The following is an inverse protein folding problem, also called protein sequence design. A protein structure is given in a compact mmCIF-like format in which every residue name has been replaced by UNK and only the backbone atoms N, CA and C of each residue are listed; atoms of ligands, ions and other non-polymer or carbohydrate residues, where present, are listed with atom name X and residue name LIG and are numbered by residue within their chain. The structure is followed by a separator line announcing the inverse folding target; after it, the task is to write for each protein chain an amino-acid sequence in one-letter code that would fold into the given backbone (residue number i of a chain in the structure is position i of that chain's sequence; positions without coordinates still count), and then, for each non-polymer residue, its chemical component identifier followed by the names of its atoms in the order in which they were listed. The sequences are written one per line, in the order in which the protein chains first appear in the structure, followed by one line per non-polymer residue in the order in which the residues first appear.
data_IF_283001169842
#
_entry.id   IF_283001169842
#
_cell.length_a   1.000
_cell.length_b   1.000
_cell.length_c   1.000
_cell.angle_alpha   90.00
_cell.angle_beta   90.00
_cell.angle_gamma   90.00
#
_symmetry.space_group_name_H-M   'P 1'
#
loop_
_entity.id
_entity.type
_entity.pdbx_description
1 polymer ?
#
# COMPACT_ATOMS: atom_id res chain seq x y z
N UNK A 1 -32.53 -21.79 8.68
CA UNK A 1 -32.65 -20.95 7.32
C UNK A 1 -31.69 -20.87 6.14
N UNK A 2 -31.75 -22.14 5.45
CA UNK A 2 -30.37 -22.36 4.48
C UNK A 2 -30.39 -22.55 3.27
N UNK A 3 -30.80 -21.00 2.80
CA UNK A 3 -31.32 -21.28 1.34
C UNK A 3 -30.14 -20.39 0.18
N UNK A 4 -29.04 -20.12 0.69
CA UNK A 4 -27.95 -19.44 0.08
C UNK A 4 -26.53 -20.21 -0.02
N UNK A 5 -26.74 -21.58 0.50
CA UNK A 5 -25.29 -22.30 0.24
C UNK A 5 -25.04 -22.56 -1.42
N UNK A 6 -23.97 -21.97 -2.20
CA UNK A 6 -22.90 -22.31 -2.98
C UNK A 6 -23.56 -23.28 -4.06
N UNK A 7 -23.98 -23.25 -5.36
CA UNK A 7 -23.57 -24.30 -5.96
C UNK A 7 -23.00 -23.17 -7.20
N UNK A 8 -21.70 -22.83 -7.17
CA UNK A 8 -21.07 -22.60 -8.23
C UNK A 8 -21.28 -21.30 -9.07
N UNK A 9 -21.25 -20.28 -8.23
CA UNK A 9 -21.80 -18.83 -8.70
C UNK A 9 -23.15 -18.54 -9.85
N UNK A 10 -23.78 -19.81 -9.62
CA UNK A 10 -25.57 -19.92 -10.08
C UNK A 10 -26.51 -19.80 -8.98
N UNK A 11 -27.11 -18.16 -8.86
CA UNK A 11 -27.71 -18.02 -7.81
C UNK A 11 -29.07 -18.83 -8.74
N UNK A 12 -29.75 -19.88 -8.22
CA UNK A 12 -30.94 -20.30 -9.15
C UNK A 12 -32.27 -19.04 -8.80
N UNK A 13 -32.16 -18.72 -10.04
CA UNK A 13 -32.84 -17.07 -9.70
C UNK A 13 -34.34 -17.62 -10.03
N UNK A 14 -34.54 -19.05 -10.41
CA UNK A 14 -36.16 -19.48 -10.82
C UNK A 14 -36.81 -19.73 -9.62
N UNK A 15 -36.85 -19.09 -8.37
CA UNK A 15 -37.48 -19.24 -7.12
C UNK A 15 -37.19 -18.20 -5.92
N UNK A 16 -36.78 -17.15 -5.91
CA UNK A 16 -36.73 -16.13 -5.25
C UNK A 16 -37.11 -14.88 -5.23
N UNK A 17 -37.69 -14.35 -4.72
CA UNK A 17 -38.19 -12.95 -4.97
C UNK A 17 -37.67 -12.19 -4.64
N UNK A 18 -37.01 -11.67 -5.73
CA UNK A 18 -36.11 -10.37 -5.71
C UNK A 18 -36.22 -9.07 -4.84
N UNK A 19 -37.72 -8.84 -4.57
CA UNK A 19 -37.86 -7.89 -3.27
C UNK A 19 -37.62 -8.55 -2.05
N UNK A 20 -38.40 -9.52 -1.78
CA UNK A 20 -37.75 -9.77 -0.54
C UNK A 20 -36.21 -10.55 0.26
N UNK A 21 -35.82 -10.89 -0.69
CA UNK A 21 -34.50 -10.72 -0.96
C UNK A 21 -33.97 -9.70 -0.49
N UNK A 22 -33.98 -8.30 -0.99
CA UNK A 22 -33.65 -6.86 -0.82
C UNK A 22 -34.08 -6.57 0.29
N UNK A 23 -35.30 -6.49 0.79
CA UNK A 23 -35.52 -5.82 1.63
C UNK A 23 -35.32 -6.76 3.03
N UNK A 24 -35.03 -8.36 2.79
CA UNK A 24 -34.03 -9.63 4.16
C UNK A 24 -32.65 -8.84 4.19
N UNK A 25 -32.25 -8.45 3.19
CA UNK A 25 -30.52 -8.07 2.68
C UNK A 25 -30.61 -6.76 3.23
N UNK A 26 -31.60 -5.82 3.50
CA UNK A 26 -31.72 -4.70 4.21
C UNK A 26 -31.41 -4.73 5.65
N UNK A 27 -32.72 -5.46 6.15
CA UNK A 27 -32.96 -5.45 7.27
C UNK A 27 -31.69 -6.23 8.20
N UNK A 28 -31.23 -7.37 7.26
CA UNK A 28 -29.96 -7.90 7.98
C UNK A 28 -29.02 -6.65 8.34
N UNK A 29 -28.35 -5.92 7.19
CA UNK A 29 -27.58 -4.93 7.64
C UNK A 29 -27.92 -3.90 8.56
N UNK A 30 -28.90 -3.22 8.88
CA UNK A 30 -29.54 -2.33 9.99
C UNK A 30 -29.23 -3.18 11.11
N UNK A 31 -29.97 -4.50 11.16
CA UNK A 31 -29.63 -5.13 12.73
C UNK A 31 -27.94 -5.60 12.57
N UNK A 32 -27.20 -5.38 11.74
CA UNK A 32 -25.63 -5.08 12.09
C UNK A 32 -25.53 -4.05 12.26
N UNK A 33 -25.81 -2.56 11.68
CA UNK A 33 -25.42 -1.45 12.06
C UNK A 33 -26.12 -1.14 13.26
N UNK A 34 -27.26 -1.78 13.94
CA UNK A 34 -27.29 -1.07 15.24
C UNK A 34 -26.76 -1.81 16.31
N UNK A 35 -26.32 -3.84 16.31
CA UNK A 35 -25.52 -4.01 17.00
C UNK A 35 -24.14 -3.32 17.26
N UNK A 36 -23.64 -2.88 15.85
CA UNK A 36 -22.24 -2.10 15.61
C UNK A 36 -22.57 -0.86 16.71
N UNK A 37 -23.14 -0.12 16.16
CA UNK A 37 -23.09 1.55 16.60
C UNK A 37 -23.93 1.17 18.56
N UNK A 38 -24.05 -0.12 19.17
CA UNK A 38 -24.34 -0.41 20.81
C UNK A 38 -23.07 -0.56 21.28
N UNK A 39 -22.57 -1.81 20.40
CA UNK A 39 -20.98 -2.21 20.78
C UNK A 39 -20.01 -0.73 20.32
N UNK A 40 -20.20 -0.16 20.07
CA UNK A 40 -18.95 0.93 19.67
C UNK A 40 -18.98 1.82 20.34
N UNK A 41 -20.54 2.23 20.95
CA UNK A 41 -20.48 3.03 22.17
C UNK A 41 -19.85 3.05 23.05
N UNK A 42 -19.27 4.70 23.35
CA UNK A 42 -17.66 5.08 24.25
C UNK A 42 -18.03 4.64 26.21
N UNK A 43 -19.28 4.97 25.88
CA UNK A 43 -20.03 4.65 27.42
C UNK A 43 -19.59 3.34 27.85
N UNK A 44 -19.41 2.64 27.48
CA UNK A 44 -18.76 1.06 27.48
C UNK A 44 -17.46 1.13 28.19
N UNK A 45 -17.01 1.94 27.64
CA UNK A 45 -15.24 2.24 28.56
C UNK A 45 -15.06 2.35 29.89
N UNK A 46 -16.47 3.24 30.48
CA UNK A 46 -16.59 3.67 31.52
C UNK A 46 -17.18 2.66 32.53
N UNK A 47 -16.43 2.22 34.11
CA UNK A 47 -16.71 1.32 34.68
C UNK A 47 -18.16 1.50 35.49
N UNK A 48 -18.66 2.69 35.66
CA UNK A 48 -20.29 2.88 35.79
C UNK A 48 -21.10 1.74 34.48
N UNK A 49 -20.98 1.70 33.43
CA UNK A 49 -21.57 1.12 32.41
C UNK A 49 -21.21 -0.75 32.31
N UNK A 50 -19.88 -1.15 33.13
CA UNK A 50 -19.53 -2.25 32.80
C UNK A 50 -20.78 -3.60 32.82
N UNK A 51 -21.76 -3.09 33.98
CA UNK A 51 -22.76 -3.98 34.06
C UNK A 51 -23.44 -4.37 33.10
N UNK A 52 -23.93 -3.42 32.31
CA UNK A 52 -24.63 -3.08 30.75
C UNK A 52 -24.25 -4.00 30.22
N UNK A 53 -23.30 -3.87 29.56
CA UNK A 53 -22.04 -4.02 28.97
C UNK A 53 -21.68 -5.62 29.02
N UNK A 54 -22.09 -6.45 30.38
CA UNK A 54 -22.13 -7.68 30.51
C UNK A 54 -23.51 -8.17 30.15
N UNK A 55 -24.64 -7.55 30.79
CA UNK A 55 -25.76 -8.12 30.75
C UNK A 55 -26.00 -8.15 28.86
N UNK A 56 -25.36 -6.73 28.32
CA UNK A 56 -25.45 -6.92 26.92
C UNK A 56 -24.89 -8.09 26.00
N UNK A 57 -23.39 -8.45 26.58
CA UNK A 57 -22.88 -9.51 26.01
C UNK A 57 -23.66 -10.97 26.44
N UNK A 58 -23.64 -11.13 27.65
CA UNK A 58 -24.34 -12.05 28.31
C UNK A 58 -25.90 -12.63 27.43
N UNK A 59 -26.55 -11.99 26.88
CA UNK A 59 -27.46 -12.02 25.86
C UNK A 59 -27.21 -13.28 24.75
N UNK A 60 -26.08 -12.36 24.41
CA UNK A 60 -25.65 -12.98 23.21
C UNK A 60 -24.93 -13.96 23.08
N UNK A 61 -24.33 -14.33 24.34
CA UNK A 61 -23.43 -15.93 24.42
C UNK A 61 -24.77 -17.08 24.87
N UNK A 62 -25.84 -16.71 25.74
CA UNK A 62 -27.26 -17.00 25.93
C UNK A 62 -27.48 -17.55 24.43
N UNK A 63 -27.25 -17.57 23.49
CA UNK A 63 -27.02 -18.42 21.95
C UNK A 63 -26.71 -18.83 21.74
N UNK A 64 -25.93 -19.43 22.62
CA UNK A 64 -24.44 -20.39 22.32
C UNK A 64 -24.65 -21.86 22.90
N UNK A 65 -25.22 -21.44 24.40
CA UNK A 65 -25.50 -22.27 25.86
C UNK A 65 -25.77 -21.48 26.53
N UNK A 66 -26.44 -22.59 27.40
CA UNK A 66 -27.21 -21.43 28.54
C UNK A 66 -25.66 -21.70 29.74
N UNK A 67 -25.84 -20.51 29.93
CA UNK A 67 -24.69 -20.12 30.75
C UNK A 67 -24.46 -20.17 32.22
N UNK A 68 -23.34 -20.45 33.24
CA UNK A 68 -23.36 -19.87 34.44
C UNK A 68 -23.23 -18.52 34.62
N UNK A 69 -23.74 -18.06 35.85
CA UNK A 69 -24.25 -16.74 36.35
C UNK A 69 -22.77 -15.81 35.96
N UNK A 70 -21.35 -16.35 36.34
CA UNK A 70 -20.62 -15.66 36.83
C UNK A 70 -19.00 -15.53 35.29
N UNK A 71 -19.51 -15.59 34.05
CA UNK A 71 -18.46 -14.86 33.38
C UNK A 71 -17.96 -14.15 33.27
N UNK A 72 -16.58 -13.96 33.08
CA UNK A 72 -15.73 -12.36 33.16
C UNK A 72 -15.90 -12.27 31.55
N UNK A 73 -15.44 -10.71 31.46
CA UNK A 73 -16.25 -10.20 30.29
C UNK A 73 -15.17 -10.71 29.28
N UNK A 74 -13.75 -10.87 29.27
CA UNK A 74 -13.03 -11.62 28.64
C UNK A 74 -14.04 -13.07 27.63
N UNK A 75 -14.53 -13.56 28.63
CA UNK A 75 -14.88 -14.80 28.11
C UNK A 75 -16.48 -14.90 27.54
N UNK A 76 -16.93 -13.42 27.78
CA UNK A 76 -18.11 -12.87 27.50
C UNK A 76 -18.10 -12.51 25.98
N UNK A 77 -17.35 -11.62 25.67
CA UNK A 77 -16.43 -10.91 24.56
C UNK A 77 -15.93 -12.39 23.43
N UNK A 78 -15.03 -13.11 23.77
CA UNK A 78 -14.74 -14.53 23.33
C UNK A 78 -16.02 -15.29 22.56
N UNK A 79 -16.78 -15.50 23.61
CA UNK A 79 -18.56 -16.38 23.01
C UNK A 79 -18.99 -15.54 22.28
N UNK A 80 -19.45 -14.16 22.51
CA UNK A 80 -20.30 -13.73 21.52
C UNK A 80 -19.20 -13.12 20.54
N UNK A 81 -17.87 -13.00 20.02
CA UNK A 81 -17.22 -12.88 19.14
C UNK A 81 -17.48 -14.11 18.14
N UNK A 82 -17.39 -15.17 18.66
CA UNK A 82 -17.17 -16.79 17.96
C UNK A 82 -19.14 -16.86 17.74
N UNK A 83 -19.87 -16.57 18.35
CA UNK A 83 -21.08 -16.41 18.30
C UNK A 83 -21.45 -15.51 16.73
N UNK A 84 -21.18 -14.39 16.76
CA UNK A 84 -21.18 -13.21 15.73
C UNK A 84 -20.72 -13.68 14.08
N UNK A 85 -19.08 -14.97 14.39
CA UNK A 85 -18.25 -15.32 13.57
C UNK A 85 -18.90 -16.14 12.16
N UNK A 86 -20.48 -16.74 13.43
CA UNK A 86 -20.69 -17.96 12.39
C UNK A 86 -21.68 -17.09 11.68
N UNK A 87 -22.25 -16.07 11.80
CA UNK A 87 -23.06 -15.50 10.75
C UNK A 87 -22.39 -14.73 9.57
N UNK A 88 -21.11 -15.06 9.14
CA UNK A 88 -20.00 -14.76 7.87
C UNK A 88 -20.74 -15.95 6.82
N UNK A 89 -20.85 -16.87 6.71
CA UNK A 89 -21.70 -18.14 5.90
C UNK A 89 -23.10 -17.26 5.26
N UNK A 90 -23.58 -16.31 6.18
CA UNK A 90 -25.09 -15.98 5.51
C UNK A 90 -25.03 -14.48 5.39
N UNK A 91 -23.88 -13.91 5.24
CA UNK A 91 -23.79 -11.98 4.50
C UNK A 91 -24.36 -12.54 3.34
N UNK A 92 -25.34 -11.65 2.80
CA UNK A 92 -25.95 -11.53 1.66
C UNK A 92 -25.35 -10.48 1.03
N UNK A 93 -24.28 -9.20 1.28
CA UNK A 93 -23.65 -8.12 0.60
C UNK A 93 -22.26 -7.94 1.21
N UNK A 94 -21.49 -7.32 0.52
CA UNK A 94 -20.70 -6.51 0.74
C UNK A 94 -20.37 -5.32 2.01
N UNK A 95 -21.77 -4.90 2.32
CA UNK A 95 -22.38 -3.60 3.00
C UNK A 95 -22.42 -4.49 4.37
N UNK A 96 -23.14 -5.68 4.31
CA UNK A 96 -23.42 -6.53 5.33
C UNK A 96 -21.61 -7.06 5.99
N UNK A 97 -21.06 -7.67 4.95
CA UNK A 97 -19.62 -7.85 5.49
C UNK A 97 -18.77 -6.98 6.18
N UNK A 98 -18.57 -5.56 5.69
CA UNK A 98 -18.00 -4.66 6.18
C UNK A 98 -18.79 -4.34 7.42
N UNK A 99 -20.16 -4.24 8.11
CA UNK A 99 -20.66 -3.81 9.03
C UNK A 99 -20.47 -5.29 10.28
N UNK A 100 -20.08 -6.38 9.45
CA UNK A 100 -20.11 -7.42 10.56
C UNK A 100 -18.33 -7.64 11.22
N UNK A 101 -17.73 -7.01 10.17
CA UNK A 101 -16.05 -7.07 10.45
C UNK A 101 -15.86 -5.64 11.36
N UNK A 102 -16.80 -4.51 11.36
CA UNK A 102 -16.48 -3.31 12.09
C UNK A 102 -17.29 -3.96 13.89
N UNK A 103 -18.37 -4.56 13.61
CA UNK A 103 -19.03 -5.18 14.74
C UNK A 103 -17.88 -5.97 15.60
N UNK A 104 -17.42 -6.97 15.02
CA UNK A 104 -16.31 -8.20 15.27
C UNK A 104 -15.31 -7.31 15.93
N UNK A 105 -14.75 -6.29 15.27
CA UNK A 105 -13.40 -5.08 15.83
C UNK A 105 -14.08 -4.56 17.07
N UNK A 106 -15.34 -3.93 16.96
CA UNK A 106 -15.56 -3.11 18.16
C UNK A 106 -15.52 -3.91 19.21
N UNK A 107 -16.15 -5.23 19.22
CA UNK A 107 -16.55 -6.38 20.61
C UNK A 107 -14.55 -6.79 20.85
N UNK A 108 -13.64 -6.91 19.88
CA UNK A 108 -12.43 -7.43 20.54
C UNK A 108 -11.79 -5.88 21.28
N UNK A 109 -12.28 -4.92 20.94
CA UNK A 109 -11.36 -3.38 21.38
C UNK A 109 -12.08 -3.12 23.35
N UNK A 110 -12.99 -4.40 23.24
CA UNK A 110 -13.57 -4.28 24.72
C UNK A 110 -12.73 -4.96 25.86
N UNK A 111 -11.72 -5.98 25.10
CA UNK A 111 -11.13 -6.57 25.72
C UNK A 111 -9.59 -6.36 24.87
N UNK A 112 -8.73 -7.42 25.49
CA UNK A 112 -7.22 -7.39 24.74
C UNK A 112 -7.77 -7.62 23.44
N UNK A 113 -7.41 -7.01 22.07
CA UNK A 113 -8.10 -6.67 20.73
C UNK A 113 -7.04 -8.18 20.53
N UNK A 114 -5.75 -7.76 20.93
CA UNK A 114 -4.42 -8.90 19.95
C UNK A 114 -4.70 -10.23 19.68
N UNK A 115 -5.31 -11.04 20.54
CA UNK A 115 -5.76 -12.34 20.41
C UNK A 115 -7.04 -12.95 19.10
N UNK A 116 -7.63 -11.39 18.43
CA UNK A 116 -8.49 -11.37 17.71
C UNK A 116 -8.23 -10.96 16.14
N UNK A 117 -6.46 -10.04 16.07
CA UNK A 117 -6.68 -9.99 15.17
C UNK A 117 -6.69 -11.18 14.03
N UNK A 118 -6.13 -12.21 14.26
CA UNK A 118 -5.22 -12.79 12.79
C UNK A 118 -6.98 -13.66 12.46
N UNK A 119 -7.87 -13.80 13.86
CA UNK A 119 -9.04 -14.42 13.30
C UNK A 119 -9.90 -13.08 12.51
N UNK A 120 -9.93 -11.70 12.73
CA UNK A 120 -10.16 -10.56 11.83
C UNK A 120 -9.70 -10.72 10.73
N UNK A 121 -8.08 -10.62 10.23
CA UNK A 121 -8.05 -10.65 9.05
C UNK A 121 -8.48 -12.06 8.47
N UNK A 122 -8.54 -13.44 9.07
CA UNK A 122 -8.86 -14.79 8.06
C UNK A 122 -10.11 -14.29 7.79
N UNK A 123 -11.27 -14.09 8.61
CA UNK A 123 -12.86 -13.49 8.13
C UNK A 123 -12.93 -12.13 7.02
N UNK A 124 -12.06 -11.01 7.08
CA UNK A 124 -11.99 -10.15 6.11
C UNK A 124 -11.37 -11.04 4.64
N UNK A 125 -10.29 -11.69 4.92
CA UNK A 125 -9.55 -12.39 4.01
C UNK A 125 -10.40 -12.93 2.95
N UNK A 126 -11.53 -13.61 3.75
CA UNK A 126 -12.66 -14.77 3.42
C UNK A 126 -13.68 -13.65 2.49
N UNK A 127 -14.09 -12.84 2.78
CA UNK A 127 -15.21 -11.43 2.45
C UNK A 127 -14.19 -10.99 0.98
N UNK A 128 -12.99 -11.00 0.88
CA UNK A 128 -12.21 -10.58 -0.26
C UNK A 128 -12.44 -11.82 -1.11
N UNK A 129 -12.47 -12.37 -0.70
CA UNK A 129 -12.21 -14.12 -1.60
C UNK A 129 -13.56 -14.83 -1.67
N UNK A 130 -14.35 -13.61 -1.71
CA UNK A 130 -15.75 -14.20 -1.97
C UNK A 130 -16.27 -13.83 -3.22
N UNK A 131 -17.30 -14.11 -3.93
CA UNK A 131 -18.09 -13.44 -5.45
C UNK A 131 -19.09 -12.79 -4.90
N UNK A 132 -19.40 -11.74 -4.49
CA UNK A 132 -20.19 -10.80 -4.73
C UNK A 132 -21.38 -10.53 -5.79
N UNK A 133 -22.55 -11.55 -5.50
CA UNK A 133 -23.78 -11.36 -6.67
C UNK A 133 -24.91 -11.25 -6.00
N UNK A 134 -25.81 -10.43 -6.70
CA UNK A 134 -27.14 -10.03 -6.40
C UNK A 134 -27.94 -11.23 -7.00
N UNK A 135 -29.23 -11.41 -6.40
CA UNK A 135 -30.35 -12.20 -6.96
C UNK A 135 -30.58 -12.30 -8.21
N UNK A 136 -30.39 -11.50 -9.02
CA UNK A 136 -30.61 -11.11 -10.82
C UNK A 136 -28.96 -11.85 -11.01
N UNK A 137 -28.39 -12.56 -10.79
CA UNK A 137 -27.33 -12.74 -11.24
C UNK A 137 -25.84 -11.87 -11.43
N UNK A 138 -26.28 -11.14 -11.49
CA UNK A 138 -24.75 -9.61 -11.54
C UNK A 138 -24.56 -9.37 -10.70
N UNK A 139 -23.01 -9.40 -10.44
CA UNK A 139 -22.00 -8.85 -9.47
C UNK A 139 -22.62 -7.37 -9.25
N UNK A 140 -22.51 -7.45 -7.84
CA UNK A 140 -21.87 -6.17 -6.94
C UNK A 140 -20.81 -4.98 -7.87
N UNK A 141 -21.51 -4.24 -8.37
CA UNK A 141 -20.54 -3.35 -8.86
C UNK A 141 -20.75 -1.21 -8.40
N UNK A 142 -20.83 -0.25 -8.45
CA UNK A 142 -20.94 0.59 -8.40
C UNK A 142 -19.72 1.75 -7.14
N UNK A 143 -20.39 2.78 -7.13
CA UNK A 143 -19.82 3.97 -5.76
C UNK A 143 -19.23 3.10 -4.57
N UNK A 144 -21.03 2.25 -3.95
CA UNK A 144 -20.61 1.89 -2.86
C UNK A 144 -19.82 0.69 -3.10
N UNK A 145 -20.09 0.06 -3.67
CA UNK A 145 -19.43 -1.63 -3.48
C UNK A 145 -17.66 -1.00 -3.68
N UNK A 146 -17.14 0.03 -4.62
CA UNK A 146 -16.23 0.08 -3.65
C UNK A 146 -15.62 1.36 -2.99
N UNK A 147 -16.25 1.56 -2.16
CA UNK A 147 -16.19 2.38 -1.03
C UNK A 147 -16.28 1.75 0.58
N UNK A 148 -17.37 0.53 0.30
CA UNK A 148 -17.03 -0.82 1.16
C UNK A 148 -15.72 -1.79 1.10
N UNK A 149 -15.48 -1.98 -0.34
CA UNK A 149 -13.92 -2.87 -0.60
C UNK A 149 -12.77 -1.98 -0.48
N UNK A 150 -12.95 -0.48 -0.14
CA UNK A 150 -11.78 -0.17 0.33
C UNK A 150 -11.43 -0.18 1.90
N UNK A 151 -12.67 -0.15 2.33
CA UNK A 151 -12.81 -0.20 3.67
C UNK A 151 -12.52 -1.49 4.38
N UNK A 152 -12.84 -2.60 3.25
CA UNK A 152 -12.56 -3.89 3.69
C UNK A 152 -11.54 -4.25 3.65
N UNK A 153 -10.44 -3.91 2.09
CA UNK A 153 -8.90 -3.75 2.42
C UNK A 153 -8.41 -2.87 3.22
N UNK A 154 -8.77 -1.74 3.81
CA UNK A 154 -8.02 -1.56 4.86
C UNK A 154 -7.69 -2.16 5.91
N UNK A 155 -9.16 -2.60 6.29
CA UNK A 155 -9.34 -3.54 7.58
C UNK A 155 -8.47 -4.69 7.71
N UNK A 156 -8.77 -5.57 6.42
CA UNK A 156 -7.27 -6.08 6.12
C UNK A 156 -6.10 -6.00 6.42
N UNK A 157 -5.66 -5.05 5.91
CA UNK A 157 -4.12 -4.76 5.71
C UNK A 157 -4.09 -3.65 7.02
N UNK A 158 -4.72 -3.84 7.75
CA UNK A 158 -4.60 -3.39 9.18
C UNK A 158 -4.48 -4.45 10.41
N UNK A 159 -4.81 -5.84 10.15
CA UNK A 159 -4.85 -6.64 11.29
C UNK A 159 -3.93 -8.13 10.10
N UNK A 160 -3.11 -8.11 9.75
CA UNK A 160 -1.98 -8.55 9.06
C UNK A 160 -1.03 -7.89 8.48
N UNK A 161 0.10 -8.42 8.35
CA UNK A 161 1.18 -8.37 7.65
C UNK A 161 1.16 -8.01 6.83
N UNK A 162 1.49 -6.26 6.59
CA UNK A 162 1.29 -5.49 5.35
C UNK A 162 2.25 -5.71 4.39
N UNK A 163 3.59 -6.07 4.37
CA UNK A 163 4.44 -6.22 3.56
C UNK A 163 4.00 -7.98 2.78
N UNK A 164 3.90 -9.04 3.57
CA UNK A 164 3.56 -10.10 3.01
C UNK A 164 2.05 -10.35 2.36
N UNK A 165 1.03 -9.41 2.88
CA UNK A 165 -0.44 -9.41 2.16
C UNK A 165 -0.40 -8.37 1.54
N UNK A 166 0.50 -7.40 0.65
CA UNK A 166 0.54 -6.51 -0.34
C UNK A 166 1.27 -7.47 -1.57
N UNK A 167 2.53 -8.18 -0.88
CA UNK A 167 3.28 -8.92 -2.04
C UNK A 167 2.29 -10.20 -2.39
N UNK A 168 1.52 -10.98 -1.57
CA UNK A 168 0.24 -12.21 -2.07
C UNK A 168 -0.51 -11.10 -3.15
N UNK A 169 -0.99 -10.36 -2.72
CA UNK A 169 -2.52 -9.88 -3.78
C UNK A 169 -1.33 -9.45 -4.97
N UNK A 170 -0.48 -8.55 -5.12
CA UNK A 170 -0.01 -8.65 -6.27
C UNK A 170 0.63 -9.51 -6.72
N UNK A 171 1.73 -10.42 -6.32
CA UNK A 171 2.12 -11.94 -7.31
C UNK A 171 1.14 -12.52 -7.34
N UNK A 172 0.19 -12.81 -6.89
CA UNK A 172 -1.28 -13.98 -7.34
C UNK A 172 -2.55 -13.27 -8.01
N UNK A 173 -3.35 -12.27 -6.70
CA UNK A 173 -4.32 -11.46 -7.72
C UNK A 173 -3.99 -10.42 -9.09
N UNK A 174 -2.88 -10.23 -8.96
CA UNK A 174 -2.56 -9.04 -10.01
C UNK A 174 -2.07 -9.61 -11.17
N UNK A 175 -1.21 -10.80 -10.85
CA UNK A 175 -0.88 -12.07 -12.05
C UNK A 175 -2.04 -12.54 -12.95
N UNK A 176 -2.83 -13.20 -11.83
CA UNK A 176 -4.47 -13.85 -12.12
C UNK A 176 -4.69 -12.83 -13.29
N UNK A 177 -5.42 -11.84 -12.65
CA UNK A 177 -6.09 -10.52 -13.41
C UNK A 177 -5.55 -10.54 -14.42
N UNK A 178 -4.22 -10.33 -14.70
CA UNK A 178 -3.10 -9.71 -15.89
C UNK A 178 -3.54 -10.97 -16.93
N UNK A 179 -3.27 -12.27 -16.57
CA UNK A 179 -4.00 -13.63 -17.63
C UNK A 179 -5.68 -13.44 -18.18
N UNK A 180 -6.41 -13.03 -17.64
CA UNK A 180 -7.65 -12.79 -17.79
C UNK A 180 -8.20 -11.84 -18.62
N UNK A 181 -9.46 -12.18 -19.19
CA UNK A 181 -9.87 -11.28 -20.83
C UNK A 181 -10.18 -10.09 -19.68
N UNK A 182 -11.06 -9.51 -20.62
CA UNK A 182 -11.16 -8.04 -20.56
C UNK A 182 -12.25 -7.82 -19.17
N UNK A 183 -13.46 -8.85 -19.24
CA UNK A 183 -14.55 -8.68 -18.34
C UNK A 183 -13.85 -9.99 -16.90
N UNK A 184 -13.09 -10.42 -16.69
CA UNK A 184 -12.09 -11.20 -15.97
C UNK A 184 -12.10 -10.44 -15.18
N UNK A 185 -11.80 -11.47 -13.94
CA UNK A 185 -11.43 -11.34 -12.48
C UNK A 185 -10.43 -12.36 -11.91
N UNK A 186 -9.61 -12.36 -11.40
CA UNK A 186 -8.50 -13.06 -10.20
C UNK A 186 -9.39 -14.26 -9.59
N UNK A 187 -8.90 -15.26 -10.04
CA UNK A 187 -8.99 -16.43 -9.12
C UNK A 187 -9.28 -16.54 -7.57
N UNK A 188 -8.32 -16.07 -7.41
CA UNK A 188 -8.23 -16.48 -5.70
C UNK A 188 -8.87 -15.25 -4.88
N UNK A 189 -8.97 -13.75 -5.78
CA UNK A 189 -9.51 -12.59 -5.10
C UNK A 189 -10.36 -12.29 -6.12
N UNK A 190 -11.76 -13.00 -5.97
CA UNK A 190 -13.39 -12.29 -7.15
C UNK A 190 -13.69 -11.32 -7.23
N UNK A 191 -13.48 -10.49 -6.08
CA UNK A 191 -12.98 -8.71 -5.89
C UNK A 191 -12.59 -7.85 -6.77
N UNK A 192 -11.19 -8.93 -7.06
CA UNK A 192 -10.50 -7.85 -7.97
C UNK A 192 -10.41 -8.06 -9.27
N UNK A 193 -10.93 -7.37 -10.08
CA UNK A 193 -10.77 -7.07 -11.62
C UNK A 193 -10.77 -5.53 -11.96
N UNK A 194 -10.78 -5.53 -13.66
CA UNK A 194 -10.39 -4.29 -13.93
C UNK A 194 -10.90 -3.00 -13.31
N UNK A 195 -12.03 -3.35 -12.87
CA UNK A 195 -13.13 -1.57 -12.47
C UNK A 195 -12.34 -1.90 -10.93
N UNK A 196 -12.23 -2.71 -10.05
CA UNK A 196 -11.87 -2.63 -8.89
C UNK A 196 -10.42 -2.73 -8.48
N UNK A 197 -9.78 -2.86 -9.13
CA UNK A 197 -8.24 -2.77 -9.48
C UNK A 197 -7.36 -1.47 -8.97
N UNK A 198 -8.36 -0.40 -9.56
CA UNK A 198 -7.87 0.97 -8.59
C UNK A 198 -8.40 1.43 -7.26
N UNK A 199 -9.44 0.45 -7.16
CA UNK A 199 -9.72 0.58 -5.30
C UNK A 199 -8.59 -0.14 -4.61
N UNK A 200 -8.41 -1.36 -5.26
CA UNK A 200 -6.80 -2.22 -4.60
C UNK A 200 -5.80 -1.49 -4.75
N UNK A 201 -4.98 -1.05 -5.80
CA UNK A 201 -3.94 -0.08 -5.98
C UNK A 201 -3.56 0.91 -5.05
N UNK A 202 -4.99 2.18 -4.84
CA UNK A 202 -5.02 2.76 -3.80
C UNK A 202 -5.09 2.35 -2.44
N UNK A 203 -5.36 1.57 -2.33
CA UNK A 203 -5.22 1.06 -0.61
C UNK A 203 -3.73 0.31 -0.28
N UNK A 204 -3.37 -0.03 -1.38
CA UNK A 204 -2.19 -1.35 -1.47
C UNK A 204 -0.96 -0.07 -0.84
N UNK A 205 -0.87 1.23 -1.93
CA UNK A 205 -0.11 2.26 -2.01
C UNK A 205 -0.33 3.13 -0.52
N UNK A 206 -1.62 3.16 0.13
CA UNK A 206 -1.61 4.54 0.89
C UNK A 206 -1.09 3.48 2.20
N UNK A 207 -1.44 1.50 2.21
CA UNK A 207 -0.90 0.94 3.26
C UNK A 207 0.72 0.90 3.36
N UNK A 208 1.43 0.89 2.44
CA UNK A 208 2.77 0.45 2.53
C UNK A 208 3.86 1.58 3.01
N UNK A 209 2.88 2.89 2.51
CA UNK A 209 3.38 4.56 2.92
C UNK A 209 3.12 4.44 4.33
N UNK A 210 2.28 3.61 4.87
CA UNK A 210 1.86 4.26 6.13
C UNK A 210 3.19 3.33 7.19
N UNK A 211 2.68 1.92 6.68
CA UNK A 211 3.59 0.92 7.18
C UNK A 211 5.24 2.05 7.20
N UNK A 212 5.85 1.93 6.13
CA UNK A 212 7.38 2.66 5.53
C UNK A 212 7.27 3.57 6.88
N UNK A 213 6.25 4.51 7.19
CA UNK A 213 6.54 5.66 8.06
C UNK A 213 6.77 5.22 9.68
N UNK A 214 5.74 3.93 9.81
CA UNK A 214 6.12 3.91 11.10
C UNK A 214 7.51 2.64 11.87
N UNK A 215 8.49 2.53 10.76
CA UNK A 215 9.39 1.76 10.91
C UNK A 215 10.26 3.19 11.87
N UNK A 216 10.82 2.70 12.73
CA UNK A 216 11.85 2.89 13.50
C UNK A 216 13.12 4.13 12.67
N UNK A 217 13.36 5.32 12.94
CA UNK A 217 14.82 5.60 12.17
C UNK A 217 15.54 5.22 12.80
N UNK A 218 16.75 4.56 11.84
CA UNK A 218 17.99 3.69 12.44
C UNK A 218 18.91 5.04 12.94
N UNK A 219 19.82 4.73 14.39
CA UNK A 219 20.33 5.04 15.73
C UNK A 219 21.69 4.13 15.44
N UNK A 220 22.83 5.13 15.57
CA UNK A 220 24.42 4.16 15.80
C UNK A 220 24.33 3.58 16.71
N UNK A 221 23.75 3.91 17.86
CA UNK A 221 23.37 3.06 18.96
C UNK A 221 22.83 1.76 19.16
N UNK A 222 21.86 1.39 18.01
CA UNK A 222 20.97 0.67 18.11
C UNK A 222 21.86 -0.98 17.90
N UNK A 223 21.13 -2.35 18.32
CA UNK A 223 22.24 -3.17 18.05
C UNK A 223 22.01 -3.75 16.78
N UNK A 224 23.23 -4.84 16.41
CA UNK A 224 23.48 -4.93 15.34
C UNK A 224 21.79 -5.98 14.66
N UNK A 225 21.34 -6.81 15.27
CA UNK A 225 19.94 -7.05 15.25
C UNK A 225 19.01 -6.25 14.72
N UNK A 226 18.43 -5.04 15.47
CA UNK A 226 17.78 -4.50 15.47
C UNK A 226 17.68 -3.34 13.79
N UNK A 227 19.17 -3.10 13.55
CA UNK A 227 19.99 -2.12 12.25
C UNK A 227 18.88 -3.50 10.86
N UNK A 228 19.79 -4.65 11.49
CA UNK A 228 19.34 -5.90 10.22
C UNK A 228 17.77 -6.36 10.09
N UNK A 229 17.27 -6.31 11.36
CA UNK A 229 15.60 -6.50 11.01
C UNK A 229 15.02 -5.46 10.21
N UNK A 230 15.46 -4.05 10.67
CA UNK A 230 14.68 -3.25 10.33
C UNK A 230 15.04 -2.84 8.67
N UNK A 231 16.43 -3.10 8.34
CA UNK A 231 17.17 -3.05 6.61
C UNK A 231 16.03 -4.32 6.10
N UNK A 232 15.89 -5.74 6.93
CA UNK A 232 15.36 -6.04 6.15
C UNK A 232 13.59 -5.53 5.90
N UNK A 233 13.07 -4.79 6.61
CA UNK A 233 12.06 -4.26 6.59
C UNK A 233 11.94 -3.41 5.24
N UNK A 234 12.86 -2.47 5.11
CA UNK A 234 12.92 -1.62 4.08
C UNK A 234 13.33 -2.10 2.91
N UNK A 235 14.05 -3.67 2.57
CA UNK A 235 14.04 -4.17 1.35
C UNK A 235 12.92 -4.36 1.25
N UNK A 236 11.51 -5.42 1.96
CA UNK A 236 10.76 -5.93 1.70
C UNK A 236 9.76 -5.01 1.10
N UNK A 237 9.63 -3.60 1.82
CA UNK A 237 8.82 -2.33 1.67
C UNK A 237 9.63 -1.70 0.14
N UNK A 238 10.30 -2.09 -0.29
CA UNK A 238 11.18 -0.77 -1.53
C UNK A 238 10.82 -2.20 -2.27
N UNK A 239 11.10 -3.17 -2.57
CA UNK A 239 10.61 -4.71 -3.50
C UNK A 239 9.10 -4.84 -3.65
N UNK A 240 8.29 -4.38 -2.52
CA UNK A 240 6.78 -4.49 -2.36
C UNK A 240 6.17 -3.18 -3.46
N UNK A 241 6.82 -1.86 -3.07
CA UNK A 241 6.97 -0.77 -3.82
C UNK A 241 7.16 -0.83 -5.32
N UNK A 242 8.48 -1.33 -5.52
CA UNK A 242 8.87 -1.62 -6.85
C UNK A 242 7.83 -2.81 -7.65
N UNK A 243 7.06 -3.57 -7.23
CA UNK A 243 5.61 -4.24 -8.32
C UNK A 243 5.14 -3.02 -8.20
N UNK A 244 4.64 -2.75 -7.40
CA UNK A 244 3.33 -1.58 -7.45
C UNK A 244 3.57 -0.60 -8.59
N UNK A 245 4.89 0.29 -8.38
CA UNK A 245 5.18 1.36 -9.48
C UNK A 245 5.25 0.52 -10.89
N UNK A 246 5.74 -0.86 -11.31
CA UNK A 246 5.53 -1.48 -12.05
C UNK A 246 4.04 -1.93 -12.99
N UNK A 247 3.32 -2.54 -11.75
CA UNK A 247 1.92 -2.54 -12.62
C UNK A 247 1.36 -1.38 -13.66
N UNK A 248 2.21 -0.01 -13.44
CA UNK A 248 1.35 1.08 -13.81
C UNK A 248 2.22 0.69 -15.34
N UNK A 249 2.68 0.21 -15.88
CA UNK A 249 2.96 -0.35 -17.39
C UNK A 249 1.62 -1.03 -17.37
N UNK A 250 0.68 -1.97 -16.94
CA UNK A 250 0.09 -2.83 -17.65
C UNK A 250 -1.24 -1.70 -17.19
N UNK A 251 -1.87 -1.00 -16.10
CA UNK A 251 -2.30 -0.33 -15.94
C UNK A 251 -2.25 1.02 -15.51
N UNK A 252 -2.25 1.55 -16.75
CA UNK A 252 -1.99 3.10 -17.35
C UNK A 252 -3.25 3.90 -17.05
N UNK A 253 -4.03 3.58 -16.69
CA UNK A 253 -5.22 4.92 -16.35
C UNK A 253 -4.90 6.12 -15.48
N UNK A 254 -5.27 7.11 -15.86
CA UNK A 254 -5.12 8.71 -15.37
C UNK A 254 -4.89 8.25 -13.30
N UNK A 255 -6.27 7.52 -12.90
CA UNK A 255 -6.37 7.80 -11.62
C UNK A 255 -5.29 6.93 -10.50
N UNK A 256 -4.41 5.68 -11.73
CA UNK A 256 -3.47 5.02 -11.30
C UNK A 256 -2.34 5.92 -11.51
N UNK A 257 -1.52 6.74 -12.26
CA UNK A 257 -0.48 7.59 -12.63
C UNK A 257 -0.88 8.71 -11.52
N UNK A 258 -2.21 9.04 -10.86
CA UNK A 258 -1.72 10.10 -10.26
C UNK A 258 -1.99 9.60 -8.95
N UNK A 259 -2.31 8.03 -8.62
CA UNK A 259 -1.82 7.81 -7.31
C UNK A 259 -0.73 7.37 -6.92
N UNK A 260 0.20 6.96 -8.18
CA UNK A 260 1.95 6.80 -8.26
C UNK A 260 2.00 7.48 -7.50
N UNK A 261 2.24 8.52 -8.40
CA UNK A 261 2.88 10.42 -8.87
C UNK A 261 3.32 10.90 -6.77
N UNK A 262 1.21 11.04 -6.18
CA UNK A 262 1.42 10.83 -5.39
C UNK A 262 2.30 10.22 -3.83
N UNK A 263 1.50 8.81 -3.89
CA UNK A 263 2.31 7.80 -2.82
C UNK A 263 3.74 7.32 -3.34
N UNK A 264 4.27 7.93 -4.54
CA UNK A 264 5.78 7.54 -4.70
C UNK A 264 6.15 8.74 -4.30
N UNK A 265 5.73 9.82 -4.33
CA UNK A 265 7.18 10.86 -3.40
C UNK A 265 6.96 10.78 -1.93
N UNK A 266 5.73 10.66 -1.35
CA UNK A 266 5.78 10.39 -0.17
C UNK A 266 6.32 9.18 0.60
N UNK A 267 6.73 7.96 -0.10
CA UNK A 267 7.48 7.06 -0.01
C UNK A 267 9.00 7.47 -0.03
N UNK A 268 9.31 8.09 -1.11
CA UNK A 268 10.52 8.70 -1.14
C UNK A 268 10.90 9.42 0.18
N UNK A 269 9.93 10.89 0.29
CA UNK A 269 9.98 11.27 1.43
C UNK A 269 10.24 10.67 2.33
N UNK A 270 9.68 9.56 3.08
CA UNK A 270 10.15 9.22 3.98
C UNK A 270 11.19 8.00 3.91
N UNK A 271 11.66 7.67 2.86
CA UNK A 271 12.79 7.03 2.83
C UNK A 271 14.35 7.87 3.31
N UNK A 272 13.84 9.26 2.64
CA UNK A 272 14.77 10.16 2.81
C UNK A 272 14.98 10.50 3.94
N UNK A 273 14.12 10.53 5.06
CA UNK A 273 14.04 11.17 6.28
C UNK A 273 14.17 10.03 7.53
N UNK A 274 13.72 8.16 6.92
CA UNK A 274 14.30 7.32 8.03
C UNK A 274 15.12 6.43 7.12
N UNK A 275 14.40 6.06 6.23
CA UNK A 275 15.49 5.00 5.31
C UNK A 275 17.16 5.34 5.41
N UNK A 276 17.28 6.62 5.08
CA UNK A 276 18.74 7.04 4.77
C UNK A 276 19.73 6.99 5.92
N UNK A 277 19.19 7.52 6.88
CA UNK A 277 19.70 7.53 8.69
C UNK A 277 19.92 5.72 8.94
N UNK A 278 19.14 5.07 8.45
CA UNK A 278 19.17 3.28 8.94
C UNK A 278 20.95 3.08 7.92
N UNK A 279 20.53 3.73 6.73
CA UNK A 279 21.55 2.94 5.86
C UNK A 279 22.57 3.69 5.93
N UNK A 280 22.68 4.94 6.70
CA UNK A 280 24.48 5.23 6.97
C UNK A 280 24.72 4.58 7.84
N UNK A 281 23.91 3.97 9.06
CA UNK A 281 24.55 3.10 10.28
C UNK A 281 24.74 1.71 9.56
N UNK A 282 24.17 1.05 8.88
CA UNK A 282 23.83 -0.15 8.56
C UNK A 282 25.14 -0.55 7.52
N UNK A 283 25.73 0.74 6.70
CA UNK A 283 26.30 0.22 5.40
C UNK A 283 27.77 -0.55 5.68
N UNK A 284 28.62 -0.35 6.77
CA UNK A 284 29.72 -1.29 6.90
C UNK A 284 29.65 -2.10 7.14
N UNK A 285 28.55 -3.06 7.49
CA UNK A 285 28.46 -4.35 8.08
C UNK A 285 27.41 -4.88 7.24
N UNK A 286 26.29 -4.51 6.25
CA UNK A 286 25.19 -5.07 5.63
C UNK A 286 25.61 -3.89 4.05
N UNK A 287 26.62 -4.28 3.82
CA UNK A 287 27.40 -3.22 2.50
C UNK A 287 26.64 -3.86 1.28
N UNK A 288 26.11 -5.27 1.05
CA UNK A 288 25.70 -5.87 -0.50
C UNK A 288 24.24 -5.87 -0.30
N UNK A 289 23.37 -5.95 1.20
CA UNK A 289 22.28 -5.50 1.43
C UNK A 289 21.68 -4.08 1.08
N UNK A 290 22.45 -3.08 1.52
CA UNK A 290 22.44 -1.88 1.02
C UNK A 290 22.41 -1.15 -0.05
N UNK A 291 23.62 -2.03 -1.00
CA UNK A 291 23.62 -1.59 -2.51
C UNK A 291 22.01 -2.29 -3.10
N UNK A 292 21.75 -3.42 -2.96
CA UNK A 292 20.52 -3.95 -3.96
C UNK A 292 19.60 -3.43 -3.08
N UNK A 293 19.61 -3.16 -2.12
CA UNK A 293 18.15 -2.09 -1.89
C UNK A 293 17.99 -0.40 -2.73
N UNK A 294 19.34 0.21 -2.47
CA UNK A 294 19.62 1.16 -3.32
C UNK A 294 18.85 0.87 -5.53
N UNK A 295 19.96 -0.58 -5.39
CA UNK A 295 19.71 -0.53 -7.02
C UNK A 295 18.13 -0.66 -7.17
N UNK A 296 17.09 -1.69 -6.35
CA UNK A 296 15.64 -1.34 -6.64
C UNK A 296 14.98 -0.35 -6.27
N UNK A 297 15.38 0.74 -6.04
CA UNK A 297 14.89 1.78 -5.67
C UNK A 297 14.87 2.60 -6.65
N UNK A 298 16.10 2.74 -7.57
CA UNK A 298 17.06 3.05 -8.60
C UNK A 298 15.67 3.03 -9.69
N UNK A 299 15.43 1.50 -9.87
CA UNK A 299 14.31 1.26 -10.56
C UNK A 299 13.19 1.91 -10.52
N UNK A 300 12.67 2.02 -9.03
CA UNK A 300 11.64 2.93 -8.88
C UNK A 300 11.52 4.13 -9.52
N UNK A 301 13.05 5.13 -8.87
CA UNK A 301 12.93 6.15 -8.86
C UNK A 301 12.79 6.63 -10.71
N UNK A 302 13.30 5.69 -11.32
CA UNK A 302 13.51 5.54 -12.67
C UNK A 302 12.05 5.56 -13.73
N UNK A 303 11.42 4.61 -12.86
CA UNK A 303 9.92 4.81 -13.42
C UNK A 303 9.03 6.02 -13.02
N UNK A 304 9.00 6.48 -12.20
CA UNK A 304 8.21 8.02 -11.60
C UNK A 304 9.04 8.92 -12.10
N UNK A 305 9.98 8.69 -13.03
CA UNK A 305 10.55 9.92 -13.26
C UNK A 305 10.32 9.46 -15.35
N UNK A 306 9.90 8.58 -15.70
CA UNK A 306 9.06 8.35 -17.02
C UNK A 306 7.97 8.68 -16.94
N UNK A 307 7.15 8.29 -15.42
CA UNK A 307 6.03 8.78 -15.66
C UNK A 307 5.75 10.73 -15.68
N UNK A 308 6.41 11.16 -14.27
CA UNK A 308 6.56 12.57 -14.60
C UNK A 308 7.05 12.88 -16.26
N UNK A 309 7.23 12.17 -17.02
CA UNK A 309 7.25 12.80 -18.57
C UNK A 309 6.02 12.86 -19.11
N UNK A 310 5.74 11.37 -19.64
CA UNK A 310 4.52 10.78 -20.00
C UNK A 310 3.04 11.84 -19.32
N UNK A 311 3.34 12.55 -18.09
CA UNK A 311 2.24 13.60 -17.52
C UNK A 311 2.06 14.74 -18.19
N UNK A 312 3.67 15.01 -18.20
CA UNK A 312 3.34 16.71 -19.21
C UNK A 312 3.46 16.57 -20.08
N UNK A 313 3.51 15.08 -21.27
CA UNK A 313 3.48 15.73 -22.58
C UNK A 313 2.02 15.53 -22.80
N UNK A 314 0.98 14.40 -21.93
CA UNK A 314 0.13 14.29 -22.45
C UNK A 314 -1.15 15.47 -21.63
N UNK A 315 -0.37 16.94 -21.23
CA UNK A 315 -0.70 17.84 -20.91
C UNK A 315 -1.52 17.75 -19.73
N UNK A 316 -1.44 16.94 -19.00
CA UNK A 316 -3.22 16.32 -17.99
C UNK A 316 -3.01 17.86 -17.05
N UNK A 317 -3.83 18.21 -16.63
CA UNK A 317 -3.24 19.69 -15.72
C UNK A 317 -3.32 19.07 -14.19
N UNK A 318 -3.72 17.94 -14.05
CA UNK A 318 -4.51 17.37 -12.53
C UNK A 318 -3.01 16.48 -12.33
N UNK A 319 -2.66 15.55 -13.72
CA UNK A 319 -1.53 14.78 -13.24
C UNK A 319 0.01 16.18 -13.20
N UNK A 320 -0.08 16.80 -13.97
CA UNK A 320 1.32 17.93 -13.41
C UNK A 320 1.44 18.18 -12.05
N UNK A 321 0.05 18.83 -11.91
CA UNK A 321 0.49 19.72 -10.13
C UNK A 321 1.51 18.60 -9.26
N UNK A 322 1.12 17.27 -9.43
CA UNK A 322 2.07 16.39 -8.69
C UNK A 322 3.22 16.34 -9.30
N UNK A 323 4.28 16.27 -10.67
CA UNK A 323 5.44 16.65 -10.91
C UNK A 323 6.90 17.39 -10.78
N UNK A 324 6.13 18.57 -10.63
CA UNK A 324 7.50 19.24 -9.73
C UNK A 324 7.65 19.19 -8.24
N UNK A 325 6.97 18.59 -7.22
CA UNK A 325 7.53 18.49 -6.28
C UNK A 325 8.03 16.78 -6.01
N UNK A 326 7.40 16.20 -6.72
CA UNK A 326 8.07 14.54 -7.12
C UNK A 326 9.59 14.85 -7.75
N UNK A 327 9.85 15.55 -8.64
CA UNK A 327 11.49 16.11 -9.22
C UNK A 327 12.06 16.59 -7.96
N UNK A 328 11.68 17.27 -7.75
CA UNK A 328 12.48 17.93 -6.42
C UNK A 328 13.10 16.77 -5.76
N UNK A 329 11.95 15.66 -5.02
CA UNK A 329 12.04 14.95 -4.30
C UNK A 329 13.10 14.09 -4.78
N UNK A 330 13.26 13.50 -6.10
CA UNK A 330 13.56 12.25 -6.77
C UNK A 330 15.55 12.90 -7.33
N UNK A 331 15.40 14.31 -7.15
CA UNK A 331 17.02 15.03 -7.41
C UNK A 331 17.80 14.85 -5.91
N UNK A 332 17.25 15.42 -4.75
CA UNK A 332 17.63 14.92 -3.62
C UNK A 332 17.95 13.55 -3.26
N UNK A 333 16.94 12.90 -3.38
CA UNK A 333 17.07 11.48 -2.96
C UNK A 333 18.74 11.34 -3.90
N UNK A 334 18.92 11.25 -5.52
CA UNK A 334 19.97 11.27 -6.09
C UNK A 334 21.06 11.62 -5.31
N UNK A 335 21.24 12.98 -4.79
CA UNK A 335 21.90 13.84 -4.05
C UNK A 335 22.30 13.20 -2.51
N UNK A 336 21.38 12.60 -2.06
CA UNK A 336 21.62 11.90 -0.61
C UNK A 336 21.75 10.92 -0.77
N UNK A 337 22.23 9.58 -1.87
CA UNK A 337 22.55 8.84 -2.04
C UNK A 337 24.01 8.85 -2.59
N UNK A 338 23.95 9.57 -3.26
CA UNK A 338 25.49 9.74 -3.88
C UNK A 338 27.01 10.63 -2.49
N UNK A 339 26.08 11.42 -1.83
CA UNK A 339 26.52 11.80 -0.54
C UNK A 339 27.22 10.42 0.07
N UNK A 340 25.86 9.70 0.74
CA UNK A 340 26.07 8.74 1.90
C UNK A 340 27.47 7.27 0.89
N UNK A 341 27.43 7.33 -0.16
CA UNK A 341 28.66 6.64 -1.02
C UNK A 341 29.65 6.93 -1.25
N UNK A 342 29.87 8.62 -1.20
CA UNK A 342 31.23 9.19 -1.11
C UNK A 342 31.71 8.71 -0.29
N UNK A 343 31.02 9.24 1.48
CA UNK A 343 31.31 8.83 2.60
C UNK A 343 32.30 7.73 3.22
N UNK A 344 31.62 6.70 2.03
CA UNK A 344 32.18 4.98 2.75
C UNK A 344 32.91 4.53 1.47
N UNK A 345 33.63 5.60 0.70
CA UNK A 345 34.49 4.90 -0.62
C UNK A 345 33.98 3.70 -1.54
N UNK A 346 32.61 3.79 -1.80
CA UNK A 346 31.78 3.38 -2.64
C UNK A 346 31.04 3.73 -3.69
N UNK A 347 32.01 4.69 -4.54
CA UNK A 347 30.61 5.09 -5.79
C UNK A 347 30.57 4.25 -6.95
N UNK A 348 31.75 2.89 -7.03
CA UNK A 348 31.08 2.17 -8.06
C UNK A 348 30.36 1.52 -7.73
N UNK A 349 29.57 0.83 -6.56
CA UNK A 349 28.26 0.58 -6.49
C UNK A 349 27.21 1.29 -7.27
N UNK A 350 27.10 2.65 -7.35
CA UNK A 350 25.90 2.87 -7.98
C UNK A 350 25.95 3.68 -8.63
N UNK A 351 26.17 3.47 -10.26
CA UNK A 351 25.73 4.03 -11.38
C UNK A 351 24.96 4.64 -11.73
N UNK A 352 25.10 6.45 -11.56
CA UNK A 352 23.65 7.00 -11.86
C UNK A 352 24.30 7.41 -13.80
N UNK A 353 23.58 6.61 -14.27
CA UNK A 353 23.80 6.83 -15.98
C UNK A 353 22.85 7.46 -16.49
N UNK A 354 22.75 7.88 -17.65
CA UNK A 354 21.88 9.28 -18.04
C UNK A 354 20.45 8.64 -18.14
N UNK A 355 19.92 9.23 -17.96
CA UNK A 355 18.73 9.55 -17.72
C UNK A 355 18.07 9.83 -18.98
N UNK A 356 17.75 9.17 -20.01
CA UNK A 356 17.14 9.74 -21.62
C UNK A 356 15.55 9.56 -21.10
N UNK A 357 14.72 10.90 -21.57
CA UNK A 357 13.45 11.00 -21.50
C UNK A 357 12.62 9.71 -22.32
N UNK A 358 11.61 8.87 -21.35
CA UNK A 358 11.17 7.62 -22.22
C UNK A 358 9.51 7.64 -21.77
N UNK A 359 8.71 7.43 -22.47
CA UNK A 359 7.29 7.06 -22.26
C UNK A 359 7.51 5.76 -21.15
N UNK A 360 6.03 5.87 -20.86
CA UNK A 360 5.20 4.30 -19.91
C UNK A 360 6.42 3.42 -20.39
N UNK A 361 6.27 2.52 -21.50
CA UNK A 361 6.79 1.71 -22.37
C UNK A 361 7.99 1.26 -22.67
N UNK A 362 8.55 2.75 -22.12
CA UNK A 362 10.06 2.59 -22.44
C UNK A 362 10.73 3.21 -23.70
N UNK A 363 10.12 3.49 -24.65
CA UNK A 363 10.76 4.04 -25.80
C UNK A 363 10.92 5.38 -25.65
N UNK A 364 12.02 6.08 -26.53
CA UNK A 364 12.86 7.26 -26.33
C UNK A 364 11.54 8.45 -26.86
N UNK A 365 11.28 9.11 -26.41
CA UNK A 365 10.81 10.61 -26.25
C UNK A 365 12.17 11.43 -27.07
N UNK A 366 11.27 11.60 -27.99
CA UNK A 366 12.26 12.23 -28.70
C UNK A 366 11.45 14.21 -28.47
N UNK A 367 12.12 14.96 -27.51
CA UNK A 367 11.84 16.48 -26.69
C UNK A 367 11.62 17.26 -27.96
N UNK A 368 10.44 18.16 -28.83
CA UNK A 368 9.90 18.35 -29.46
C UNK A 368 10.97 19.36 -29.99
N UNK A 369 11.72 20.06 -28.45
CA UNK A 369 12.83 21.40 -28.52
C UNK A 369 13.74 20.18 -30.23
N UNK A 370 13.67 19.37 -30.31
CA UNK A 370 14.89 18.86 -31.09
C UNK A 370 14.42 19.07 -33.02
N UNK A 371 13.29 19.56 -33.18
CA UNK A 371 12.77 19.80 -34.57
C UNK A 371 12.61 20.95 -35.13
N UNK A 372 13.03 21.81 -34.20
CA UNK A 372 13.41 23.35 -35.05
C UNK A 372 14.76 24.14 -35.11
N UNK A 373 15.49 23.38 -34.14
CA UNK A 373 17.42 23.69 -35.03
C UNK A 373 18.13 22.81 -34.99
N UNK A 374 18.63 22.71 -36.12
CA UNK A 374 19.53 21.44 -37.00
C UNK A 374 20.75 22.56 -36.63
N UNK A 375 21.01 22.78 -35.19
CA UNK A 375 22.28 23.41 -34.91
C UNK A 375 22.37 23.56 -33.36
N UNK A 376 23.47 23.40 -32.56
CA UNK A 376 23.14 23.37 -30.88
C UNK A 376 22.79 22.48 -30.27
N UNK A 377 24.04 21.57 -29.80
CA UNK A 377 23.38 20.59 -28.86
C UNK A 377 23.37 21.10 -27.32
N UNK A 378 21.74 21.36 -26.73
CA UNK A 378 21.09 21.12 -25.40
C UNK A 378 21.13 20.31 -25.25
N UNK A 379 21.86 19.55 -24.45
CA UNK A 379 21.55 18.41 -23.39
C UNK A 379 21.14 19.30 -22.23
N UNK A 380 20.03 18.63 -21.83
CA UNK A 380 19.87 18.96 -20.02
C UNK A 380 20.47 17.97 -19.29
N UNK A 381 21.63 19.21 -19.36
CA UNK A 381 22.20 19.16 -17.84
C UNK A 381 21.51 19.66 -16.40
N UNK A 382 21.17 18.13 -15.67
CA UNK A 382 20.95 18.65 -14.02
C UNK A 382 22.34 19.22 -13.48
N UNK A 383 22.76 20.88 -14.03
CA UNK A 383 23.89 21.40 -13.51
C UNK A 383 23.34 21.52 -11.95
N UNK A 384 24.37 20.99 -11.20
CA UNK A 384 24.07 21.79 -9.44
C UNK A 384 25.72 22.29 -9.67
N UNK A 385 25.97 23.51 -9.07
CA UNK A 385 27.40 24.45 -8.91
C UNK A 385 28.21 23.31 -8.32
N UNK A 386 29.05 23.02 -9.13
CA UNK A 386 30.50 22.58 -8.62
C UNK A 386 31.30 23.29 -7.75
N UNK A 387 31.26 22.89 -6.72
CA UNK A 387 32.35 23.34 -5.66
C UNK A 387 33.97 23.76 -5.94
N UNK A 388 34.23 24.48 -5.99
CA UNK A 388 35.46 24.92 -6.68
C UNK A 388 36.49 24.37 -5.13
N UNK A 389 37.35 23.64 -6.00
CA UNK A 389 38.61 23.45 -5.29
C UNK A 389 39.54 24.45 -6.15
N UNK A 390 40.04 25.13 -5.03
CA UNK A 390 41.09 26.01 -5.28
C UNK A 390 42.63 25.24 -5.00
N UNK A 391 43.39 24.49 -6.39
CA UNK A 391 44.78 24.81 -5.89
C UNK A 391 45.60 24.89 -6.59
N UNK A 392 46.44 26.14 -5.30
CA UNK A 392 47.41 26.72 -6.15
C UNK A 392 48.84 25.88 -6.59
N UNK A 393 48.93 26.50 -7.61
CA UNK A 393 49.70 26.30 -8.38
C UNK A 393 50.94 27.62 -8.71
N UNK A 394 51.78 27.49 -8.10
CA UNK A 394 52.64 28.98 -8.27
C UNK A 394 54.18 28.54 -9.04
N UNK A 395 54.19 28.73 -10.35
CA UNK A 395 54.93 28.89 -11.56
C UNK A 395 56.24 28.72 -11.03
N UNK A 396 57.39 27.87 -11.24
CA UNK A 396 58.92 28.28 -11.22
C UNK A 396 59.16 28.97 -12.23
N UNK A 397 59.69 29.92 -12.01
CA UNK A 397 60.50 31.28 -13.33
C UNK A 397 62.46 29.97 -13.66
N UNK A 398 62.45 29.75 -14.34
CA UNK A 398 63.38 29.72 -14.98
C UNK A 398 64.00 30.59 -15.96
N UNK A 399 64.76 31.74 -15.31
CA UNK A 399 65.60 32.66 -16.37
C UNK A 399 66.68 32.06 -17.10
N UNK A 400 66.90 31.85 -18.40
CA UNK A 400 68.49 32.50 -18.95
C UNK A 400 68.39 33.33 -19.79
N UNK A 401 69.34 34.38 -19.95
CA UNK A 401 69.70 35.29 -20.26
C UNK A 401 71.51 35.43 -20.02
N UNK A 402 71.96 34.91 -21.33
CA UNK A 402 73.49 35.25 -21.73
C UNK A 402 74.30 36.23 -21.34
N UNK A 403 75.94 36.08 -21.04
CA UNK A 403 76.47 36.89 -21.31
C UNK A 403 77.56 38.19 -20.65
N UNK A 404 78.52 38.10 -20.34
CA UNK A 404 79.88 39.01 -20.44
C UNK A 404 79.84 40.46 -19.46
N UNK A 405 80.75 40.35 -18.41
CA UNK A 405 82.00 40.96 -18.29
C UNK A 405 82.66 40.48 -17.21
#
# INVERSE_FOLDING_TARGET
QTLMTEKNGVVDALGIDLKEHTYMSSCYQLLLQVFHALFAWSGFSQLENRSLLKAALGILVERLKETDSDLTIEELVSHSFSYLKNLCSSIPSIRCALCLTQLLISLAEKTDALPYHSKIASIVKRFLCQSWVQPNGEREKGIRFHENLQSLLWKYLQYTDVLKAVEDICSVGVSELTNTTKDGHSSTYPTLNRQTFGVYFRVLMDRLEKYVRNIPVGKKSDSLEVQAERLLQWSLAVRNFHILVNLIKIFDTRPMLSICLKYGRLFLETFLKVGMPLLDCSFKKHKDDVQNLLKILQLCTRQLHHMCGHSKIHQDAGLTTHVPLLKKTLEMFVYRVKAMLTLNNCQEAFWLGNLKNRDLQGEEILSQAAQESETEEEEQESQLPAEEQEAEEEESEEEEEEESD
#
